data_IF_382108169982
#
_entry.id   IF_382108169982
#
_cell.length_a   1.000
_cell.length_b   1.000
_cell.length_c   1.000
_cell.angle_alpha   90.00
_cell.angle_beta   90.00
_cell.angle_gamma   90.00
#
_symmetry.space_group_name_H-M   'P 1'
#
loop_
_entity.id
_entity.type
_entity.pdbx_description
1 polymer ?
#
# COMPACT_ATOMS: atom_id res chain seq x y z
N UNK A 1 67.29 16.97 -34.95
CA UNK A 1 66.62 17.08 -33.76
C UNK A 1 64.64 17.13 -34.58
N UNK A 2 64.23 16.09 -34.01
CA UNK A 2 62.31 16.13 -34.70
C UNK A 2 61.80 16.16 -33.21
N UNK A 3 61.30 17.54 -33.91
CA UNK A 3 60.36 18.09 -32.16
C UNK A 3 58.48 17.40 -32.22
N UNK A 4 58.54 16.44 -31.30
CA UNK A 4 57.74 15.88 -30.60
C UNK A 4 56.64 16.89 -30.15
N UNK A 5 55.83 17.54 -31.04
CA UNK A 5 54.47 17.83 -30.51
C UNK A 5 53.91 16.93 -29.76
N UNK A 6 53.50 16.89 -28.24
CA UNK A 6 52.94 16.32 -27.79
C UNK A 6 51.31 16.84 -27.77
N UNK A 7 50.56 16.05 -28.25
CA UNK A 7 48.95 16.51 -28.25
C UNK A 7 48.82 16.78 -26.86
N UNK A 8 48.48 18.03 -26.76
CA UNK A 8 47.51 18.66 -25.28
C UNK A 8 46.31 17.87 -25.10
N UNK A 9 46.35 16.77 -24.71
CA UNK A 9 45.22 16.04 -24.91
C UNK A 9 43.89 17.17 -23.40
N UNK A 10 43.25 17.21 -23.82
CA UNK A 10 41.80 18.50 -23.05
C UNK A 10 41.35 17.37 -21.53
N UNK A 11 41.79 17.89 -20.74
CA UNK A 11 41.23 17.61 -19.47
C UNK A 11 39.77 16.59 -19.63
N UNK A 12 38.87 17.37 -20.37
CA UNK A 12 37.28 17.22 -20.77
C UNK A 12 37.75 15.41 -21.63
N UNK A 13 38.37 15.59 -22.40
CA UNK A 13 38.52 14.15 -23.09
C UNK A 13 39.12 13.24 -22.32
N UNK A 14 40.10 13.41 -21.41
CA UNK A 14 40.41 12.48 -20.37
C UNK A 14 39.35 12.30 -19.51
N UNK A 15 38.86 12.93 -18.99
CA UNK A 15 37.75 12.58 -18.35
C UNK A 15 35.90 11.86 -19.21
N UNK A 16 35.86 12.04 -20.31
CA UNK A 16 35.10 11.10 -21.14
C UNK A 16 35.82 9.79 -21.28
N UNK A 17 36.96 10.08 -21.44
CA UNK A 17 37.56 8.84 -21.83
C UNK A 17 37.36 7.80 -20.31
N UNK A 18 37.96 8.47 -19.57
CA UNK A 18 37.72 8.12 -17.84
C UNK A 18 36.27 6.96 -17.93
N UNK A 19 34.90 8.09 -18.06
CA UNK A 19 33.50 8.38 -18.07
C UNK A 19 33.42 6.46 -18.88
N UNK A 20 34.03 6.82 -19.76
CA UNK A 20 33.79 5.11 -20.92
C UNK A 20 34.34 4.43 -20.52
N UNK A 21 35.48 4.06 -20.08
CA UNK A 21 36.19 3.08 -19.53
C UNK A 21 35.53 2.54 -18.11
N UNK A 22 34.97 3.45 -17.18
CA UNK A 22 34.28 3.07 -15.61
C UNK A 22 33.12 2.52 -16.18
N UNK A 23 32.44 2.55 -17.43
CA UNK A 23 30.69 2.28 -17.71
C UNK A 23 31.30 1.09 -18.24
N UNK A 24 32.42 0.63 -19.50
CA UNK A 24 32.61 -0.66 -19.91
C UNK A 24 33.14 -1.35 -19.01
N UNK A 25 34.02 -1.27 -18.10
CA UNK A 25 34.20 -2.11 -17.06
C UNK A 25 33.31 -2.59 -15.89
N UNK A 26 32.47 -1.51 -15.64
CA UNK A 26 31.37 -1.77 -14.69
C UNK A 26 30.23 -2.49 -15.49
N UNK A 27 29.98 -2.26 -16.53
CA UNK A 27 28.92 -3.37 -17.42
C UNK A 27 29.61 -5.10 -17.52
N UNK A 28 30.81 -4.74 -18.24
CA UNK A 28 31.45 -6.19 -17.90
C UNK A 28 31.38 -7.01 -16.71
N UNK A 29 31.40 -6.18 -15.52
CA UNK A 29 31.19 -7.10 -14.47
C UNK A 29 30.23 -7.68 -13.69
N UNK A 30 29.06 -6.42 -14.12
CA UNK A 30 27.96 -6.83 -13.90
C UNK A 30 27.15 -8.07 -15.26
N UNK A 31 27.84 -8.07 -16.00
CA UNK A 31 27.54 -9.59 -16.90
C UNK A 31 28.40 -10.88 -16.64
N UNK A 32 29.63 -10.79 -16.01
CA UNK A 32 29.64 -11.91 -15.63
C UNK A 32 29.39 -12.27 -14.18
N UNK A 33 29.04 -10.98 -13.44
CA UNK A 33 28.18 -11.11 -12.08
C UNK A 33 27.18 -12.25 -12.63
N UNK A 34 25.87 -11.75 -13.65
CA UNK A 34 25.09 -12.08 -14.39
C UNK A 34 24.74 -13.83 -14.73
N UNK A 35 26.67 -14.23 -15.07
CA UNK A 35 26.85 -15.67 -15.85
C UNK A 35 26.82 -16.69 -14.81
N UNK A 36 27.44 -15.87 -13.55
CA UNK A 36 27.83 -16.71 -12.21
C UNK A 36 26.51 -17.04 -11.61
N UNK A 37 25.68 -15.91 -11.67
CA UNK A 37 24.43 -16.26 -11.12
C UNK A 37 23.40 -17.32 -11.71
N UNK A 38 23.55 -17.26 -13.13
CA UNK A 38 22.70 -17.97 -13.97
C UNK A 38 22.99 -19.27 -13.76
N UNK A 39 24.43 -19.76 -13.59
CA UNK A 39 25.23 -20.72 -13.23
C UNK A 39 24.28 -21.70 -11.74
N UNK A 40 24.12 -21.12 -11.27
CA UNK A 40 23.55 -21.36 -10.09
C UNK A 40 21.75 -21.78 -10.44
N UNK A 41 21.66 -21.24 -11.18
CA UNK A 41 19.62 -21.69 -11.63
C UNK A 41 19.37 -23.25 -12.15
N UNK A 42 20.63 -23.42 -13.17
CA UNK A 42 20.47 -24.94 -13.52
C UNK A 42 19.92 -26.27 -12.63
N UNK A 43 19.21 -26.79 -12.84
CA UNK A 43 18.29 -27.77 -12.03
C UNK A 43 17.64 -26.95 -10.95
N UNK A 44 17.40 -25.33 -10.73
CA UNK A 44 17.19 -25.10 -9.61
C UNK A 44 14.98 -25.29 -9.50
N UNK A 45 14.66 -25.08 -11.19
CA UNK A 45 13.61 -25.80 -11.20
C UNK A 45 12.86 -26.94 -10.81
N UNK A 46 13.50 -28.54 -10.64
CA UNK A 46 13.45 -29.80 -10.30
C UNK A 46 13.56 -29.45 -8.86
N UNK A 47 14.76 -28.64 -8.05
CA UNK A 47 15.27 -29.15 -7.13
C UNK A 47 14.48 -28.21 -5.57
N UNK A 48 13.46 -27.06 -6.43
CA UNK A 48 12.67 -25.98 -6.05
C UNK A 48 10.95 -25.80 -6.56
N UNK A 49 11.18 -25.30 -7.41
CA UNK A 49 10.29 -24.46 -8.37
C UNK A 49 9.00 -25.36 -8.51
N UNK A 50 9.54 -26.89 -9.11
CA UNK A 50 8.68 -27.72 -10.19
C UNK A 50 7.16 -28.14 -9.25
N UNK A 51 7.35 -27.76 -7.78
CA UNK A 51 5.94 -28.21 -7.00
C UNK A 51 5.33 -26.45 -6.59
N UNK A 52 6.45 -25.13 -7.22
CA UNK A 52 5.69 -23.99 -6.20
C UNK A 52 5.27 -23.15 -8.11
N UNK A 53 5.69 -23.74 -9.24
CA UNK A 53 5.18 -23.01 -10.28
C UNK A 53 3.69 -23.75 -10.56
N UNK A 54 3.07 -23.28 -10.97
CA UNK A 54 2.01 -23.39 -11.73
C UNK A 54 1.38 -23.03 -12.97
N UNK A 55 1.15 -23.64 -14.49
CA UNK A 55 1.47 -23.34 -15.41
C UNK A 55 0.56 -24.19 -16.51
N UNK A 56 -0.72 -25.40 -15.64
CA UNK A 56 -1.64 -26.02 -16.16
C UNK A 56 -2.87 -25.55 -15.46
N UNK A 57 -3.55 -24.85 -16.41
CA UNK A 57 -4.56 -23.76 -15.78
C UNK A 57 -5.73 -24.40 -16.62
N UNK A 58 -6.70 -25.51 -15.99
CA UNK A 58 -7.15 -26.05 -16.46
C UNK A 58 -8.49 -24.92 -16.27
N UNK A 59 -9.43 -24.61 -17.91
CA UNK A 59 -10.80 -24.24 -17.46
C UNK A 59 -12.05 -24.21 -16.85
N UNK A 60 -11.85 -25.98 -16.70
CA UNK A 60 -13.10 -26.55 -15.80
C UNK A 60 -13.19 -25.92 -14.67
N UNK A 61 -11.89 -26.36 -13.41
CA UNK A 61 -11.77 -25.46 -12.55
C UNK A 61 -11.95 -23.76 -12.20
N UNK A 62 -11.24 -23.50 -13.22
CA UNK A 62 -11.99 -21.85 -13.36
C UNK A 62 -13.14 -21.16 -13.51
N UNK A 63 -13.76 -21.92 -13.80
CA UNK A 63 -15.43 -21.44 -14.13
C UNK A 63 -15.99 -22.64 -12.96
N UNK A 64 -15.78 -23.49 -12.10
CA UNK A 64 -16.39 -24.29 -10.91
C UNK A 64 -16.13 -22.85 -10.17
N UNK A 65 -15.16 -22.60 -9.94
CA UNK A 65 -14.45 -21.39 -8.94
C UNK A 65 -15.16 -20.29 -9.09
N UNK A 66 -15.43 -19.76 -10.29
CA UNK A 66 -16.05 -18.78 -10.51
C UNK A 66 -17.71 -18.95 -9.94
N UNK A 67 -18.25 -19.70 -10.12
CA UNK A 67 -19.80 -20.00 -9.80
C UNK A 67 -19.77 -20.37 -8.37
N UNK A 68 -18.86 -20.80 -8.05
CA UNK A 68 -18.78 -21.00 -6.28
C UNK A 68 -18.26 -19.68 -5.61
N UNK A 69 -17.63 -18.63 -6.09
CA UNK A 69 -17.21 -17.54 -5.45
C UNK A 69 -17.97 -16.53 -5.75
N UNK A 70 -18.43 -16.04 -6.70
CA UNK A 70 -19.48 -15.10 -7.30
C UNK A 70 -20.66 -15.29 -7.43
N UNK A 71 -21.16 -16.97 -7.54
CA UNK A 71 -22.49 -16.85 -8.03
C UNK A 71 -22.89 -17.06 -9.46
N UNK A 72 -22.00 -17.09 -10.59
CA UNK A 72 -21.91 -16.74 -11.56
C UNK A 72 -20.87 -17.01 -12.51
N UNK A 73 -21.00 -17.01 -13.63
CA UNK A 73 -19.89 -17.18 -14.68
C UNK A 73 -19.78 -16.09 -15.66
N UNK A 74 -20.06 -15.20 -15.26
CA UNK A 74 -20.19 -13.75 -15.88
C UNK A 74 -20.01 -12.80 -14.71
N UNK A 75 -18.74 -12.78 -14.61
CA UNK A 75 -18.63 -11.75 -13.93
C UNK A 75 -17.97 -10.50 -13.84
N UNK A 76 -18.32 -9.30 -13.51
CA UNK A 76 -18.26 -8.04 -13.43
C UNK A 76 -16.89 -7.87 -13.16
N UNK A 77 -15.94 -6.57 -13.42
CA UNK A 77 -15.29 -6.40 -13.10
C UNK A 77 -14.56 -4.98 -13.26
N UNK A 78 -14.27 -3.98 -12.68
CA UNK A 78 -13.52 -2.46 -12.89
C UNK A 78 -12.12 -2.90 -12.22
N UNK A 79 -11.54 -1.91 -13.20
CA UNK A 79 -9.85 -1.21 -13.31
C UNK A 79 -9.39 -0.43 -13.14
N UNK A 80 -9.23 0.25 -11.93
CA UNK A 80 -8.59 1.56 -11.46
C UNK A 80 -6.85 1.81 -11.47
N UNK A 81 -7.17 2.83 -12.34
CA UNK A 81 -5.25 3.12 -12.54
C UNK A 81 -5.82 4.92 -12.42
N UNK A 82 -4.71 5.55 -11.88
CA UNK A 82 -4.01 7.00 -11.53
C UNK A 82 -3.03 7.68 -12.27
N UNK A 83 -3.59 8.76 -12.40
CA UNK A 83 -2.60 10.05 -13.20
C UNK A 83 -2.16 10.95 -12.25
N UNK A 84 -1.09 11.84 -12.36
CA UNK A 84 -0.62 12.36 -11.30
C UNK A 84 0.54 13.68 -11.98
N UNK A 85 0.76 15.08 -11.65
CA UNK A 85 1.70 15.63 -12.35
C UNK A 85 1.86 16.94 -11.71
N UNK A 86 2.86 17.53 -11.58
CA UNK A 86 3.04 18.73 -10.79
C UNK A 86 3.84 19.85 -11.94
N UNK A 87 2.88 20.86 -11.81
CA UNK A 87 3.24 22.08 -13.28
C UNK A 87 3.50 23.19 -12.58
N UNK A 88 4.68 24.07 -12.27
CA UNK A 88 5.14 25.12 -12.00
C UNK A 88 4.58 26.37 -12.53
N UNK A 89 3.96 27.20 -12.31
CA UNK A 89 3.46 28.44 -13.08
C UNK A 89 3.79 29.81 -12.12
N UNK A 90 4.92 30.36 -12.89
CA UNK A 90 5.56 31.98 -11.47
C UNK A 90 5.74 31.58 -10.38
N UNK A 91 5.15 32.08 -9.70
CA UNK A 91 5.53 31.58 -7.93
C UNK A 91 4.12 30.66 -7.19
N UNK A 92 3.17 30.02 -8.54
CA UNK A 92 2.63 28.97 -8.32
C UNK A 92 2.96 27.63 -8.76
N UNK A 93 2.26 26.36 -8.01
CA UNK A 93 2.70 25.13 -8.74
C UNK A 93 1.43 24.63 -8.70
N UNK A 94 0.69 23.85 -9.72
CA UNK A 94 -0.29 23.47 -9.71
C UNK A 94 0.10 22.17 -10.05
N UNK A 95 -0.88 21.34 -8.62
CA UNK A 95 -0.24 19.69 -8.47
C UNK A 95 -1.96 18.94 -9.21
N UNK A 96 -1.68 18.12 -9.81
CA UNK A 96 -2.84 17.39 -10.69
C UNK A 96 -2.70 15.90 -9.87
N UNK A 97 -3.80 15.56 -9.38
CA UNK A 97 -3.95 14.02 -9.33
C UNK A 97 -5.49 13.53 -9.98
N UNK A 98 -5.27 12.41 -10.29
CA UNK A 98 -6.48 11.74 -10.32
C UNK A 98 -6.50 10.44 -10.86
N UNK A 99 -7.80 9.60 -11.07
CA UNK A 99 -8.02 7.98 -11.08
C UNK A 99 -9.22 8.01 -12.16
N UNK A 100 -9.19 7.01 -12.78
CA UNK A 100 -10.43 6.37 -13.71
C UNK A 100 -10.52 4.99 -13.67
N UNK A 101 -11.62 4.79 -14.03
CA UNK A 101 -11.83 3.48 -14.23
C UNK A 101 -12.53 2.59 -15.28
N UNK A 102 -11.96 2.06 -15.57
CA UNK A 102 -12.38 0.50 -16.62
C UNK A 102 -13.13 -0.22 -16.44
N UNK A 103 -14.24 -0.34 -16.41
CA UNK A 103 -15.43 -1.63 -16.49
C UNK A 103 -15.43 -2.84 -17.67
N UNK A 104 -15.80 -4.23 -17.09
CA UNK A 104 -16.14 -5.27 -18.33
C UNK A 104 -16.68 -6.10 -17.55
N UNK A 105 -16.90 -7.10 -18.05
CA UNK A 105 -17.19 -9.02 -17.52
C UNK A 105 -16.16 -9.64 -18.18
N UNK A 106 -15.72 -10.62 -17.55
CA UNK A 106 -15.55 -11.99 -17.36
C UNK A 106 -16.06 -12.74 -17.25
N UNK A 107 -16.07 -13.64 -18.68
CA UNK A 107 -16.75 -14.80 -19.02
C UNK A 107 -15.97 -15.82 -18.88
N UNK A 108 -16.30 -16.86 -17.79
CA UNK A 108 -15.35 -18.10 -17.43
C UNK A 108 -16.32 -19.16 -18.34
N UNK A 109 -15.48 -20.09 -18.68
CA UNK A 109 -15.90 -21.06 -19.89
C UNK A 109 -15.66 -22.92 -19.08
N UNK A 110 -16.29 -23.57 -19.66
CA UNK A 110 -16.42 -25.18 -18.83
C UNK A 110 -15.27 -25.77 -19.57
N UNK A 111 -14.96 -25.24 -20.87
CA UNK A 111 -14.13 -25.96 -21.90
C UNK A 111 -12.86 -25.08 -23.03
N UNK A 112 -13.30 -23.84 -22.09
CA UNK A 112 -11.99 -22.87 -22.93
C UNK A 112 -11.70 -22.02 -22.27
N UNK A 113 -10.29 -20.86 -22.27
CA UNK A 113 -10.08 -20.12 -21.48
C UNK A 113 -11.22 -19.03 -21.02
N UNK A 114 -11.19 -18.27 -20.26
CA UNK A 114 -12.16 -17.35 -19.91
C UNK A 114 -11.89 -15.69 -21.00
N UNK A 115 -13.32 -15.64 -21.62
CA UNK A 115 -13.01 -14.15 -22.30
C UNK A 115 -13.51 -13.07 -21.69
N UNK A 116 -12.45 -11.97 -22.07
CA UNK A 116 -12.70 -10.22 -21.38
C UNK A 116 -13.52 -9.68 -22.20
N UNK A 117 -14.61 -8.85 -21.84
CA UNK A 117 -15.37 -7.71 -22.48
C UNK A 117 -15.07 -6.67 -22.13
N UNK A 118 -14.48 -5.38 -22.55
CA UNK A 118 -14.81 -4.09 -22.12
C UNK A 118 -15.92 -3.25 -22.26
N UNK A 119 -16.24 -2.29 -21.47
CA UNK A 119 -17.69 -2.09 -21.84
C UNK A 119 -17.44 -0.60 -22.83
N UNK A 120 -18.41 -0.57 -23.50
CA UNK A 120 -17.91 0.69 -25.09
C UNK A 120 -18.26 1.73 -24.90
N UNK A 121 -17.93 2.50 -23.77
CA UNK A 121 -18.79 3.84 -23.37
C UNK A 121 -17.59 4.25 -22.24
N UNK A 122 -16.10 4.00 -22.59
CA UNK A 122 -15.13 4.37 -21.80
C UNK A 122 -15.04 5.86 -21.41
N UNK A 123 -15.28 6.85 -22.27
CA UNK A 123 -15.39 8.44 -22.28
C UNK A 123 -16.83 8.66 -21.68
N UNK A 124 -17.72 8.21 -21.58
CA UNK A 124 -19.01 8.83 -21.14
C UNK A 124 -19.69 7.63 -19.93
N UNK A 125 -18.70 6.56 -19.93
CA UNK A 125 -19.61 5.70 -18.95
C UNK A 125 -18.88 5.26 -17.73
N UNK A 126 -17.26 5.87 -17.76
CA UNK A 126 -16.22 5.39 -17.18
C UNK A 126 -16.21 6.62 -15.88
N UNK A 127 -16.17 6.80 -14.75
CA UNK A 127 -16.29 7.15 -13.64
C UNK A 127 -14.68 7.02 -13.45
N UNK A 128 -14.55 8.90 -13.15
CA UNK A 128 -12.93 9.39 -13.59
C UNK A 128 -13.71 10.21 -12.33
N UNK A 129 -12.03 10.49 -10.92
CA UNK A 129 -12.09 11.14 -10.51
C UNK A 129 -10.67 12.21 -10.50
N UNK A 130 -11.04 13.64 -10.25
CA UNK A 130 -9.77 14.65 -10.54
C UNK A 130 -9.85 15.52 -9.23
N UNK A 131 -8.49 15.89 -8.68
CA UNK A 131 -8.23 17.50 -8.00
C UNK A 131 -6.89 17.99 -8.95
N UNK A 132 -7.32 19.24 -8.88
CA UNK A 132 -6.54 20.09 -9.09
C UNK A 132 -6.15 20.89 -8.12
N UNK A 133 -5.21 21.16 -7.59
CA UNK A 133 -4.82 22.10 -6.48
C UNK A 133 -3.70 22.96 -6.85
N UNK A 134 -3.87 24.50 -7.12
CA UNK A 134 -3.09 25.09 -6.64
C UNK A 134 -2.58 25.95 -5.75
N UNK A 135 -1.00 25.78 -5.36
CA UNK A 135 -0.28 26.39 -4.20
C UNK A 135 0.81 27.39 -4.55
N UNK A 136 0.71 28.49 -3.79
CA UNK A 136 2.45 29.30 -3.63
C UNK A 136 3.53 28.51 -3.56
N UNK A 137 4.18 28.44 -4.18
CA UNK A 137 5.59 27.48 -4.12
C UNK A 137 6.33 27.67 -2.43
N UNK A 138 5.67 28.91 -1.57
CA UNK A 138 6.59 28.91 -0.33
C UNK A 138 5.73 28.10 0.80
N UNK A 139 4.65 28.25 0.14
CA UNK A 139 3.27 27.12 1.21
C UNK A 139 3.59 25.46 0.88
N UNK A 140 4.29 25.01 0.04
CA UNK A 140 4.17 24.02 -0.20
C UNK A 140 5.34 22.99 0.63
N UNK A 141 6.16 23.60 1.57
CA UNK A 141 6.82 22.95 2.51
C UNK A 141 6.24 22.79 4.01
N UNK A 142 4.86 23.73 3.81
CA UNK A 142 3.77 23.41 4.59
C UNK A 142 2.78 22.62 4.92
N UNK A 143 2.68 22.14 3.51
CA UNK A 143 1.81 20.73 2.98
C UNK A 143 2.45 19.52 3.10
N UNK A 144 3.97 19.76 2.00
CA UNK A 144 4.74 18.59 2.11
C UNK A 144 6.10 17.73 3.12
N UNK A 145 5.50 16.88 3.96
CA UNK A 145 6.47 16.47 5.20
C UNK A 145 7.88 16.09 4.53
N UNK A 146 7.87 15.49 3.49
CA UNK A 146 9.40 15.49 2.76
C UNK A 146 10.40 16.06 3.19
N UNK A 147 9.79 17.99 2.69
CA UNK A 147 10.87 19.10 3.20
C UNK A 147 11.29 18.86 4.79
N UNK A 148 10.67 18.47 5.54
CA UNK A 148 11.32 18.17 7.13
C UNK A 148 12.19 17.35 7.40
N UNK A 149 13.57 17.38 8.25
CA UNK A 149 14.18 16.82 8.86
C UNK A 149 13.56 16.47 9.51
N UNK A 150 13.99 14.67 9.99
CA UNK A 150 13.77 14.21 11.21
C UNK A 150 14.72 14.60 12.15
N UNK A 151 13.75 15.50 13.26
CA UNK A 151 14.72 15.44 14.65
C UNK A 151 14.82 17.26 15.13
N UNK A 152 14.40 18.08 14.23
CA UNK A 152 14.58 19.45 14.87
C UNK A 152 12.93 19.78 15.20
N UNK A 153 12.71 20.90 15.96
CA UNK A 153 11.49 22.01 16.38
C UNK A 153 11.16 22.17 14.70
N UNK A 154 10.11 22.52 14.37
CA UNK A 154 9.05 23.12 13.45
C UNK A 154 10.22 24.33 12.28
N UNK A 155 11.03 24.25 12.61
CA UNK A 155 12.00 25.32 11.59
C UNK A 155 12.12 24.40 9.87
N UNK A 156 11.44 24.77 9.30
CA UNK A 156 12.23 24.19 7.68
C UNK A 156 13.58 24.69 7.38
N UNK A 157 14.52 24.22 7.69
CA UNK A 157 15.99 24.31 7.48
C UNK A 157 16.01 24.46 5.96
N UNK A 158 15.99 25.76 5.51
CA UNK A 158 16.53 26.22 4.89
C UNK A 158 18.15 26.08 4.11
N UNK A 159 18.44 24.42 4.40
CA UNK A 159 20.15 24.81 4.27
C UNK A 159 20.62 24.27 3.03
N UNK A 160 19.10 24.69 2.04
CA UNK A 160 19.73 25.05 0.63
C UNK A 160 18.74 25.82 0.05
N UNK A 161 18.60 27.37 -0.61
CA UNK A 161 17.75 27.54 -1.12
C UNK A 161 17.25 26.45 -2.40
N UNK A 162 16.29 25.97 -2.38
CA UNK A 162 15.57 25.34 -3.55
C UNK A 162 14.93 25.94 -4.72
N UNK A 163 15.48 25.85 -5.57
CA UNK A 163 14.73 26.58 -6.60
C UNK A 163 13.43 25.91 -6.95
N UNK A 164 12.65 26.70 -7.62
CA UNK A 164 10.39 26.67 -7.45
C UNK A 164 10.88 24.91 -8.27
N UNK A 165 11.41 25.09 -9.82
CA UNK A 165 11.69 23.66 -9.93
C UNK A 165 11.84 22.32 -9.24
N UNK A 166 13.01 22.84 -8.28
CA UNK A 166 13.43 21.59 -7.47
C UNK A 166 12.03 20.98 -6.64
N UNK A 167 11.56 22.33 -5.88
CA UNK A 167 10.51 21.75 -4.97
C UNK A 167 9.16 21.37 -5.78
N UNK A 168 8.86 21.79 -7.04
CA UNK A 168 7.79 21.10 -7.92
C UNK A 168 8.15 19.58 -7.86
N UNK A 169 9.85 19.50 -8.62
CA UNK A 169 9.85 17.94 -9.29
C UNK A 169 9.94 17.04 -7.30
N UNK A 170 10.37 17.43 -6.84
CA UNK A 170 10.68 16.67 -5.60
C UNK A 170 9.13 16.49 -4.55
N UNK A 171 7.83 17.43 -4.51
CA UNK A 171 7.07 17.29 -3.76
C UNK A 171 6.52 15.81 -4.23
N UNK A 172 5.64 15.45 -3.21
CA UNK A 172 5.01 13.73 -2.97
C UNK A 172 3.60 14.29 -3.00
N UNK A 173 2.89 15.49 -2.88
CA UNK A 173 1.69 15.73 -3.00
C UNK A 173 0.77 15.69 -4.10
N UNK A 174 1.21 15.17 -5.66
CA UNK A 174 0.30 15.26 -6.18
C UNK A 174 0.47 13.68 -6.50
N UNK A 175 1.78 12.76 -5.99
CA UNK A 175 1.16 11.15 -5.93
C UNK A 175 0.24 10.89 -4.48
N UNK A 176 0.41 11.62 -3.39
CA UNK A 176 -0.81 11.17 -2.54
C UNK A 176 -2.44 11.98 -3.01
N UNK A 177 -2.47 12.75 -3.65
CA UNK A 177 -3.83 13.05 -4.22
C UNK A 177 -4.12 11.75 -4.78
N UNK A 178 -3.49 11.71 -6.15
CA UNK A 178 -3.70 10.52 -7.03
C UNK A 178 -3.91 9.27 -6.38
N UNK A 179 -3.01 8.59 -5.57
CA UNK A 179 -3.16 7.50 -4.15
C UNK A 179 -4.48 7.65 -3.84
N UNK A 180 -5.02 8.56 -2.69
CA UNK A 180 -6.38 8.74 -2.41
C UNK A 180 -7.31 8.56 -3.01
N UNK A 181 -7.21 9.44 -4.49
CA UNK A 181 -8.35 9.13 -5.84
C UNK A 181 -8.99 7.98 -6.17
N UNK A 182 -7.72 6.96 -6.10
CA UNK A 182 -7.52 5.40 -7.01
C UNK A 182 -8.21 4.91 -5.91
N UNK A 183 -7.95 4.81 -4.26
CA UNK A 183 -8.66 4.58 -3.56
C UNK A 183 -10.39 4.75 -3.28
N UNK A 184 -10.05 5.86 -3.02
CA UNK A 184 -11.67 6.91 -2.77
C UNK A 184 -12.69 6.32 -4.16
N UNK A 185 -12.00 5.99 -5.84
CA UNK A 185 -12.64 5.50 -6.77
C UNK A 185 -12.91 4.19 -6.53
N UNK A 186 -12.33 3.23 -6.08
CA UNK A 186 -12.67 2.08 -6.04
C UNK A 186 -13.45 1.93 -5.13
N UNK A 187 -13.26 2.62 -3.48
CA UNK A 187 -14.30 2.17 -2.46
C UNK A 187 -15.45 3.61 -3.53
N UNK A 188 -16.32 4.25 -3.91
CA UNK A 188 -17.04 4.80 -4.68
C UNK A 188 -17.74 3.51 -5.68
N UNK A 189 -17.06 2.83 -6.10
CA UNK A 189 -17.23 1.80 -6.96
C UNK A 189 -18.16 0.77 -6.32
N UNK A 190 -17.35 -0.24 -5.30
CA UNK A 190 -17.79 -1.33 -4.39
C UNK A 190 -18.90 -0.44 -4.00
N UNK A 191 -19.38 0.81 -3.50
CA UNK A 191 -20.43 1.22 -2.73
C UNK A 191 -21.97 1.27 -3.56
N UNK A 192 -21.70 1.01 -4.88
CA UNK A 192 -22.30 1.12 -5.60
C UNK A 192 -23.78 -0.29 -5.76
N UNK A 193 -25.11 0.66 -5.71
CA UNK A 193 -26.19 -0.89 -5.53
C UNK A 193 -25.58 -1.90 -6.65
N UNK A 194 -24.85 -1.95 -7.42
CA UNK A 194 -24.76 -3.10 -8.72
C UNK A 194 -23.60 -3.05 -8.59
N UNK A 195 -22.27 -3.52 -7.63
CA UNK A 195 -20.81 -3.95 -7.70
C UNK A 195 -20.23 -4.15 -8.59
N UNK A 196 -19.30 -3.93 -9.07
CA UNK A 196 -18.08 -4.86 -9.61
C UNK A 196 -17.63 -6.47 -8.66
N UNK A 197 -18.03 -7.44 -8.97
CA UNK A 197 -17.23 -8.45 -8.54
C UNK A 197 -16.15 -8.34 -8.66
N UNK A 198 -15.22 -8.14 -9.17
CA UNK A 198 -14.02 -7.82 -9.16
C UNK A 198 -13.17 -6.68 -9.06
N UNK A 199 -12.42 -5.58 -8.33
CA UNK A 199 -11.91 -4.70 -8.69
C UNK A 199 -10.62 -4.77 -8.55
N UNK A 200 -9.74 -4.46 -9.52
CA UNK A 200 -8.25 -4.27 -10.29
C UNK A 200 -8.02 -3.10 -9.79
N UNK A 201 -6.78 -2.77 -8.49
CA UNK A 201 -5.94 -1.52 -8.49
C UNK A 201 -4.61 -1.78 -9.14
N UNK A 202 -4.25 -0.83 -10.26
CA UNK A 202 -2.39 -1.22 -10.73
C UNK A 202 -1.61 -0.35 -9.22
N UNK A 203 -1.78 -1.02 -8.26
CA UNK A 203 -0.90 -1.25 -6.79
C UNK A 203 -0.65 -2.62 -5.82
N UNK A 204 0.55 -2.45 -5.72
CA UNK A 204 0.56 -3.87 -4.64
C UNK A 204 0.14 -3.45 -3.32
N UNK A 205 -1.29 -4.04 -3.12
CA UNK A 205 -1.58 -4.08 -2.09
C UNK A 205 -1.07 -4.15 -0.50
N UNK A 206 0.12 -5.42 -1.04
CA UNK A 206 0.44 -6.05 0.09
C UNK A 206 1.89 -4.98 0.93
N UNK A 207 2.21 -3.73 -0.59
CA UNK A 207 3.29 -2.92 0.09
C UNK A 207 2.59 -1.33 0.49
N UNK A 208 1.77 -1.72 0.05
CA UNK A 208 0.93 -0.04 0.14
C UNK A 208 0.29 -0.36 1.67
N UNK A 209 -0.14 -1.00 1.93
CA UNK A 209 -0.92 -1.01 3.73
C UNK A 209 0.09 -0.89 4.54
N UNK A 210 1.00 -1.48 4.67
CA UNK A 210 2.41 -1.46 6.13
C UNK A 210 3.29 -0.07 5.50
N UNK A 211 3.18 1.02 4.05
CA UNK A 211 3.66 1.68 3.70
C UNK A 211 2.60 2.81 4.38
N UNK A 212 1.06 2.64 4.47
CA UNK A 212 0.59 3.78 4.80
C UNK A 212 0.38 3.40 6.01
N UNK A 213 0.41 2.35 7.19
CA UNK A 213 0.72 1.82 8.49
C UNK A 213 1.78 3.29 8.74
N UNK A 214 3.23 3.09 8.13
CA UNK A 214 4.22 3.82 8.16
C UNK A 214 4.11 5.12 8.60
N UNK A 215 3.86 5.76 7.09
CA UNK A 215 3.74 7.29 6.98
C UNK A 215 2.69 8.35 7.85
N UNK A 216 2.02 7.07 8.46
CA UNK A 216 0.77 7.20 9.51
C UNK A 216 1.13 7.23 11.07
N UNK A 217 2.49 6.60 11.41
CA UNK A 217 2.76 5.98 12.04
C UNK A 217 3.64 6.90 13.30
N UNK A 218 3.90 8.48 12.82
CA UNK A 218 4.44 9.45 13.76
C UNK A 218 4.07 9.85 14.85
N UNK A 219 3.36 9.64 15.82
CA UNK A 219 2.67 10.51 16.65
C UNK A 219 2.53 11.15 17.13
N UNK A 220 4.15 11.64 17.65
CA UNK A 220 4.11 13.32 17.95
C UNK A 220 4.46 14.03 17.09
N UNK A 221 4.29 13.98 15.38
CA UNK A 221 3.99 15.00 14.48
C UNK A 221 2.19 15.25 14.55
N UNK A 222 1.42 14.44 15.05
CA UNK A 222 -0.12 14.20 14.29
C UNK A 222 -0.76 16.12 15.21
N UNK A 223 -0.25 16.03 16.19
CA UNK A 223 -0.66 17.02 16.90
C UNK A 223 0.14 19.03 16.53
N UNK A 224 1.38 18.82 16.23
CA UNK A 224 2.14 19.70 15.40
C UNK A 224 1.51 20.17 14.07
N UNK A 225 1.41 19.28 13.34
CA UNK A 225 2.01 18.87 11.67
C UNK A 225 0.52 18.62 11.16
N UNK A 226 -0.25 18.01 11.60
CA UNK A 226 -1.59 17.16 11.28
C UNK A 226 -3.25 18.16 11.37
N UNK A 227 -3.42 18.17 10.11
CA UNK A 227 -4.28 19.50 10.18
C UNK A 227 -5.94 18.74 10.64
N UNK A 228 -6.10 17.27 10.70
CA UNK A 228 -7.16 16.21 11.14
C UNK A 228 -7.56 17.20 12.60
N UNK A 229 -5.97 16.51 13.47
CA UNK A 229 -6.41 16.63 14.84
C UNK A 229 -6.61 18.07 15.03
N UNK A 230 -7.81 17.72 16.44
CA UNK A 230 -8.95 19.04 15.93
C UNK A 230 -9.72 19.46 15.66
N UNK A 231 -9.98 18.57 14.30
CA UNK A 231 -10.94 18.67 13.34
C UNK A 231 -12.19 18.49 14.09
N UNK A 232 -13.66 18.78 14.11
CA UNK A 232 -13.97 18.92 14.47
C UNK A 232 -15.23 17.75 13.60
N UNK A 233 -16.08 17.08 13.89
CA UNK A 233 -16.66 16.11 13.71
C UNK A 233 -17.98 15.44 14.18
N UNK A 234 -19.45 16.16 14.19
CA UNK A 234 -20.01 15.69 14.93
C UNK A 234 -20.27 16.81 16.20
N UNK A 235 -19.16 17.61 16.42
CA UNK A 235 -19.56 18.32 17.45
C UNK A 235 -18.12 17.55 18.52
N UNK A 236 -17.48 16.55 18.06
CA UNK A 236 -16.66 15.99 19.03
C UNK A 236 -14.97 16.31 18.11
N UNK A 237 -13.91 17.06 18.50
CA UNK A 237 -12.89 17.29 17.94
C UNK A 237 -12.69 15.31 18.03
N UNK A 238 -11.34 15.49 16.97
CA UNK A 238 -10.59 14.47 16.63
C UNK A 238 -9.70 14.51 17.44
N UNK A 239 -9.26 13.70 18.44
CA UNK A 239 -8.05 13.55 18.80
C UNK A 239 -6.51 12.22 18.56
N UNK A 240 -5.70 12.36 19.28
CA UNK A 240 -4.76 11.34 19.08
C UNK A 240 -5.36 10.18 19.09
N UNK A 241 -6.20 9.85 19.69
CA UNK A 241 -6.78 8.04 20.22
C UNK A 241 -7.67 7.70 18.69
N UNK A 242 -8.52 8.86 18.58
CA UNK A 242 -9.57 8.83 17.24
C UNK A 242 -8.38 8.39 15.73
N UNK A 243 -7.63 8.97 15.57
CA UNK A 243 -6.57 8.70 14.61
C UNK A 243 -5.48 7.25 14.88
N UNK A 244 -5.03 7.22 15.60
CA UNK A 244 -4.58 5.64 16.17
C UNK A 244 -5.51 4.70 16.24
N UNK A 245 -6.70 4.45 16.35
CA UNK A 245 -7.73 3.55 16.40
C UNK A 245 -7.89 3.44 14.93
N UNK A 246 -8.53 4.35 14.08
CA UNK A 246 -8.66 4.38 13.04
C UNK A 246 -8.05 3.77 11.62
N UNK A 247 -6.48 3.88 12.25
CA UNK A 247 -5.54 3.42 11.53
C UNK A 247 -5.37 1.68 11.76
N UNK A 248 -6.01 0.88 12.42
CA UNK A 248 -6.20 -0.53 12.46
C UNK A 248 -7.74 -0.61 12.73
N UNK A 249 -8.78 -0.16 12.27
CA UNK A 249 -9.84 -0.32 11.74
C UNK A 249 -10.49 -1.21 11.17
N UNK A 250 -9.90 -2.41 11.27
CA UNK A 250 -10.64 -3.64 10.16
C UNK A 250 -10.79 -4.82 10.74
N UNK A 251 -12.02 -4.82 11.13
CA UNK A 251 -12.15 -6.01 11.85
C UNK A 251 -13.09 -7.22 10.82
N UNK A 252 -12.38 -8.10 10.52
CA UNK A 252 -12.38 -10.04 10.28
C UNK A 252 -12.23 -10.53 11.07
N UNK A 253 -13.09 -11.15 12.26
CA UNK A 253 -12.33 -11.80 13.09
C UNK A 253 -12.59 -13.80 12.70
N UNK A 254 -13.19 -13.81 11.81
CA UNK A 254 -12.55 -15.45 10.99
C UNK A 254 -11.31 -15.51 10.45
N UNK A 255 -10.66 -14.12 10.17
CA UNK A 255 -9.39 -14.90 10.15
C UNK A 255 -8.23 -13.98 10.69
N UNK A 256 -9.20 -13.81 12.02
CA UNK A 256 -8.15 -13.22 12.83
C UNK A 256 -7.31 -11.81 12.56
N UNK A 257 -8.67 -10.81 12.07
CA UNK A 257 -7.61 -9.51 11.68
C UNK A 257 -8.39 -8.64 12.52
N UNK A 258 -7.84 -7.53 12.87
CA UNK A 258 -6.19 -7.72 12.84
C UNK A 258 -5.42 -8.38 13.89
N UNK A 259 -4.33 -8.90 13.19
CA UNK A 259 -3.62 -10.06 14.24
C UNK A 259 -3.32 -9.37 16.12
N UNK A 260 -3.60 -10.74 16.70
CA UNK A 260 -4.02 -10.45 18.30
C UNK A 260 -2.25 -10.14 18.77
N UNK A 261 -1.14 -9.87 17.90
CA UNK A 261 0.18 -9.52 18.28
C UNK A 261 0.65 -8.33 17.68
N UNK A 262 1.95 -7.96 18.11
CA UNK A 262 2.59 -7.00 17.37
C UNK A 262 1.69 -5.56 18.32
N UNK A 263 1.90 -4.43 17.31
CA UNK A 263 1.67 -3.32 17.58
C UNK A 263 -0.14 -3.14 17.39
N UNK A 264 -0.55 -4.32 16.60
CA UNK A 264 -2.31 -4.27 16.38
C UNK A 264 -2.58 -4.70 17.45
N UNK A 265 -1.84 -5.57 18.46
CA UNK A 265 -2.73 -6.21 19.69
C UNK A 265 -3.50 -4.98 20.38
N UNK A 266 -3.22 -4.09 21.00
CA UNK A 266 -3.81 -3.13 21.21
C UNK A 266 -5.25 -2.63 20.63
N UNK A 267 -5.11 -2.50 19.24
CA UNK A 267 -6.54 -2.41 18.58
C UNK A 267 -6.76 -3.28 18.44
N UNK A 268 -7.32 -4.97 18.18
CA UNK A 268 -7.55 -5.69 18.43
C UNK A 268 -8.46 -6.05 19.61
N UNK A 269 -7.96 -5.76 20.90
CA UNK A 269 -8.51 -5.56 22.17
C UNK A 269 -9.53 -4.29 22.03
N UNK A 270 -9.11 -3.50 21.77
CA UNK A 270 -10.63 -2.55 21.12
C UNK A 270 -11.77 -3.01 20.26
N UNK A 271 -11.73 -3.16 19.27
CA UNK A 271 -12.16 -4.07 18.34
C UNK A 271 -13.32 -5.28 18.97
N UNK A 272 -12.67 -5.73 19.64
CA UNK A 272 -13.56 -7.05 20.45
C UNK A 272 -14.21 -6.49 21.71
N UNK A 273 -14.34 -5.58 21.92
CA UNK A 273 -14.88 -4.72 23.13
C UNK A 273 -16.05 -3.78 22.31
N UNK A 274 -15.76 -3.27 20.78
CA UNK A 274 -16.40 -2.57 20.43
C UNK A 274 -17.68 -3.44 19.53
N UNK A 275 -17.20 -4.48 19.16
CA UNK A 275 -18.44 -5.78 18.25
C UNK A 275 -19.09 -6.52 19.16
N UNK A 276 -18.62 -6.78 19.73
CA UNK A 276 -19.14 -7.76 21.18
C UNK A 276 -19.40 -7.46 22.75
N UNK A 277 -19.28 -6.06 23.04
CA UNK A 277 -19.72 -5.16 24.09
C UNK A 277 -18.66 -5.90 25.20
N UNK A 278 -18.89 -5.26 26.75
CA UNK A 278 -18.30 -4.95 27.30
C UNK A 278 -17.56 -6.82 27.94
N UNK A 279 -16.74 -6.87 28.74
CA UNK A 279 -16.32 -7.92 28.85
C UNK A 279 -15.18 -7.99 29.99
N UNK A 280 -15.29 -9.44 30.37
CA UNK A 280 -13.79 -9.80 31.30
C UNK A 280 -12.63 -9.84 30.50
N UNK A 281 -11.61 -10.22 31.68
CA UNK A 281 -10.07 -10.64 31.18
C UNK A 281 -10.28 -11.71 30.53
N UNK A 282 -11.01 -12.66 31.05
CA UNK A 282 -10.77 -13.97 30.66
C UNK A 282 -11.60 -14.56 29.16
N UNK A 283 -12.51 -13.78 29.25
CA UNK A 283 -13.29 -13.26 27.53
C UNK A 283 -12.87 -13.04 26.59
N UNK A 284 -11.85 -11.97 27.18
CA UNK A 284 -11.03 -11.19 26.35
C UNK A 284 -9.73 -12.59 25.83
N UNK A 285 -9.10 -12.71 26.72
CA UNK A 285 -8.17 -13.81 26.74
C UNK A 285 -8.61 -15.09 25.79
N UNK A 286 -10.17 -15.59 25.75
CA UNK A 286 -10.34 -16.57 24.84
C UNK A 286 -10.28 -16.25 23.31
N UNK A 287 -11.25 -14.97 23.12
CA UNK A 287 -11.49 -14.56 22.05
C UNK A 287 -10.00 -14.11 21.15
N UNK A 288 -8.80 -13.44 21.96
CA UNK A 288 -7.27 -13.74 21.23
C UNK A 288 -6.64 -14.47 20.76
N UNK A 289 -7.41 -15.78 21.74
CA UNK A 289 -6.47 -16.67 21.36
C UNK A 289 -5.15 -17.12 22.20
N UNK A 290 -5.37 -16.62 23.90
CA UNK A 290 -4.24 -16.42 24.26
C UNK A 290 -3.95 -18.14 24.95
N UNK A 291 -3.19 -18.42 24.38
CA UNK A 291 -3.21 -20.43 25.29
C UNK A 291 -1.89 -19.99 26.20
N UNK A 292 -1.01 -18.88 26.33
CA UNK A 292 0.32 -19.79 27.46
C UNK A 292 -0.12 -18.14 28.07
N UNK A 293 -0.08 -18.12 29.61
CA UNK A 293 0.63 -16.85 30.71
C UNK A 293 0.93 -15.65 29.76
N UNK A 294 1.87 -15.89 29.28
CA UNK A 294 3.52 -14.69 28.50
C UNK A 294 2.05 -13.77 27.45
N UNK A 295 1.17 -14.39 27.10
CA UNK A 295 0.30 -13.46 25.91
C UNK A 295 -0.60 -12.95 26.97
N UNK A 296 -1.11 -13.81 27.64
CA UNK A 296 -2.25 -13.28 29.11
C UNK A 296 -1.11 -11.96 29.20
N UNK A 297 -0.64 -12.27 30.34
CA UNK A 297 0.50 -10.80 30.40
C UNK A 297 0.74 -9.58 30.04
N UNK A 298 0.58 -9.91 28.51
CA UNK A 298 0.79 -8.77 27.57
C UNK A 298 -0.50 -8.20 27.32
N UNK A 299 -1.42 -9.49 26.92
CA UNK A 299 -2.70 -8.62 26.65
C UNK A 299 -3.02 -7.51 27.92
N UNK A 300 -3.16 -8.12 29.46
CA UNK A 300 -3.45 -6.84 30.45
C UNK A 300 -2.52 -5.81 30.54
N UNK A 301 -1.24 -5.60 30.28
CA UNK A 301 -0.19 -4.55 30.10
C UNK A 301 -1.17 -3.70 28.85
N UNK A 302 -1.82 -4.40 27.68
CA UNK A 302 -2.19 -3.33 26.41
C UNK A 302 -3.79 -2.96 27.23
N UNK A 303 -4.51 -3.71 27.74
CA UNK A 303 -5.66 -3.76 28.66
C UNK A 303 -5.55 -1.83 29.78
N UNK A 304 -4.58 -2.10 30.65
CA UNK A 304 -4.20 -1.62 31.65
C UNK A 304 -3.50 -0.53 30.90
N UNK A 305 -3.10 0.24 29.90
CA UNK A 305 -2.24 0.95 28.91
C UNK A 305 -3.53 2.37 28.53
N UNK A 306 -4.53 0.89 27.97
CA UNK A 306 -5.83 1.10 27.09
C UNK A 306 -6.56 2.57 28.22
N UNK A 307 -6.91 1.75 29.70
CA UNK A 307 -7.32 2.43 30.84
C UNK A 307 -6.78 3.70 31.11
N UNK A 308 -5.51 3.91 30.51
CA UNK A 308 -4.17 5.01 31.30
C UNK A 308 -4.70 6.13 30.33
N UNK A 309 -4.40 5.74 28.81
CA UNK A 309 -4.88 6.14 28.04
C UNK A 309 -6.27 6.88 27.22
N UNK A 310 -6.96 6.72 28.30
CA UNK A 310 -8.87 6.93 28.47
C UNK A 310 -9.36 6.21 27.03
N UNK A 311 -8.96 5.23 26.56
CA UNK A 311 -9.87 4.10 25.17
C UNK A 311 -10.64 3.12 26.11
N UNK A 312 -10.10 2.77 27.10
CA UNK A 312 -11.36 1.74 27.98
C UNK A 312 -11.55 2.27 29.15
N UNK A 313 -12.74 1.88 30.55
CA UNK A 313 -13.11 1.86 31.02
C UNK A 313 -13.29 0.34 31.87
N UNK A 314 -13.10 0.49 33.24
CA UNK A 314 -13.25 -1.20 33.71
C UNK A 314 -14.45 -0.55 35.23
N UNK A 315 -15.70 -1.26 35.14
CA UNK A 315 -16.44 -1.49 35.85
C UNK A 315 -16.78 -2.80 36.37
N UNK A 316 -17.16 -3.49 37.67
CA UNK A 316 -17.28 -4.46 38.26
C UNK A 316 -16.53 -5.67 37.32
N UNK A 317 -15.12 -5.37 37.12
CA UNK A 317 -14.04 -6.09 36.23
C UNK A 317 -14.79 -6.39 35.10
N UNK A 318 -15.50 -5.81 34.66
CA UNK A 318 -16.11 -5.71 32.55
C UNK A 318 -15.01 -4.47 32.63
N UNK A 319 -14.25 -4.49 31.43
CA UNK A 319 -13.81 -3.75 30.64
C UNK A 319 -14.66 -3.20 29.54
N UNK A 320 -14.45 -1.92 28.82
CA UNK A 320 -15.70 -1.29 28.34
C UNK A 320 -15.09 -0.57 27.85
N UNK A 321 -15.01 -0.33 26.19
CA UNK A 321 -14.95 1.10 25.43
C UNK A 321 -15.64 2.59 25.97
N UNK A 322 -14.83 3.22 25.97
CA UNK A 322 -14.91 4.85 26.43
C UNK A 322 -16.48 5.29 25.71
N UNK A 323 -17.58 5.61 25.87
CA UNK A 323 -18.39 6.36 25.04
C UNK A 323 -18.10 6.88 24.16
N UNK A 324 -17.13 7.69 24.16
CA UNK A 324 -16.51 8.33 23.06
C UNK A 324 -16.01 7.99 21.79
N UNK A 325 -15.48 6.97 22.27
CA UNK A 325 -14.40 6.34 20.87
C UNK A 325 -15.61 5.29 20.46
N UNK A 326 -17.15 4.63 20.64
CA UNK A 326 -17.53 4.10 19.96
C UNK A 326 -18.21 4.14 18.88
N UNK A 327 -17.92 6.18 18.71
CA UNK A 327 -18.51 6.70 17.77
C UNK A 327 -17.58 6.85 16.57
N UNK A 328 -16.02 6.86 16.93
CA UNK A 328 -14.67 6.74 15.94
C UNK A 328 -15.03 6.67 14.68
N UNK A 329 -15.34 5.28 14.05
CA UNK A 329 -15.31 4.82 13.25
C UNK A 329 -16.15 5.69 12.19
N UNK A 330 -17.46 5.61 12.61
CA UNK A 330 -18.69 6.31 11.97
C UNK A 330 -18.26 7.83 11.89
N UNK A 331 -17.44 8.46 12.48
CA UNK A 331 -16.72 9.86 12.24
C UNK A 331 -16.01 9.54 11.73
N UNK A 332 -14.83 9.00 11.04
CA UNK A 332 -13.88 8.56 10.26
C UNK A 332 -14.38 7.91 8.92
N UNK A 333 -15.44 7.47 9.25
CA UNK A 333 -15.93 7.02 7.33
C UNK A 333 -16.51 8.66 6.75
N UNK A 334 -17.33 9.67 7.68
CA UNK A 334 -17.79 10.58 7.62
C UNK A 334 -16.96 11.37 6.93
N UNK A 335 -15.76 11.60 7.51
CA UNK A 335 -14.68 12.59 7.40
C UNK A 335 -14.02 12.18 6.33
N UNK A 336 -13.89 11.00 5.74
CA UNK A 336 -13.25 10.53 4.52
C UNK A 336 -14.09 10.82 2.91
N UNK A 337 -15.57 10.16 3.77
CA UNK A 337 -16.65 11.10 2.38
C UNK A 337 -16.62 12.13 1.95
N UNK A 338 -16.90 13.19 3.34
CA UNK A 338 -16.66 14.67 3.32
C UNK A 338 -15.03 15.23 2.80
N UNK A 339 -14.08 15.07 3.13
CA UNK A 339 -13.02 15.04 2.05
C UNK A 339 -12.78 14.83 0.83
N UNK A 340 -13.12 13.35 0.78
CA UNK A 340 -13.26 13.50 -0.82
C UNK A 340 -14.16 13.25 -1.40
N UNK A 341 -15.48 13.71 -1.33
CA UNK A 341 -16.61 14.72 -2.13
C UNK A 341 -15.79 15.90 -1.95
N UNK A 342 -15.58 16.79 -1.65
CA UNK A 342 -14.95 18.15 -1.66
C UNK A 342 -13.31 18.04 -2.60
N UNK A 343 -12.90 17.21 -2.86
CA UNK A 343 -11.68 16.78 -3.50
C UNK A 343 -12.15 16.73 -4.94
N UNK A 344 -12.71 15.64 -4.86
CA UNK A 344 -13.05 15.11 -6.25
C UNK A 344 -14.39 15.33 -6.91
N UNK A 345 -15.39 15.36 -6.29
CA UNK A 345 -16.58 15.35 -6.91
C UNK A 345 -17.37 16.64 -7.00
N UNK A 346 -17.04 17.55 -6.16
CA UNK A 346 -18.02 19.16 -5.62
C UNK A 346 -17.54 20.08 -6.55
N UNK A 347 -18.03 21.15 -7.14
CA UNK A 347 -17.59 22.41 -7.38
C UNK A 347 -16.95 23.07 -6.69
N UNK A 348 -15.64 23.24 -6.13
CA UNK A 348 -14.91 23.89 -5.25
C UNK A 348 -15.35 25.19 -4.51
N UNK A 349 -15.55 25.69 -3.68
CA UNK A 349 -15.83 27.00 -3.26
C UNK A 349 -14.33 27.72 -3.05
N UNK A 350 -13.60 26.41 -3.06
CA UNK A 350 -12.14 27.06 -2.02
C UNK A 350 -11.31 26.34 -2.62
N UNK A 351 -10.16 26.14 -1.94
CA UNK A 351 -8.98 25.24 -2.75
C UNK A 351 -9.38 23.79 -1.67
N UNK A 352 -9.36 22.35 -2.64
CA UNK A 352 -9.75 21.42 -1.94
C UNK A 352 -9.26 20.84 -0.80
N UNK A 353 -7.75 21.07 -0.61
CA UNK A 353 -6.97 20.89 0.24
C UNK A 353 -7.20 21.33 1.46
N UNK A 354 -7.43 22.59 1.48
CA UNK A 354 -7.83 23.25 2.33
C UNK A 354 -9.19 23.33 3.23
N UNK A 355 -8.96 22.52 4.86
CA UNK A 355 -9.92 22.51 5.57
C UNK A 355 -10.41 23.77 6.76
N UNK A 356 -11.34 24.21 6.96
CA UNK A 356 -11.71 25.12 8.29
C UNK A 356 -11.72 24.19 9.30
N UNK A 357 -10.63 25.14 10.27
CA UNK A 357 -10.78 24.44 11.73
C UNK A 357 -10.81 25.85 12.63
N UNK A 358 -11.72 26.01 13.70
CA UNK A 358 -11.61 26.80 14.64
C UNK A 358 -11.56 28.57 13.90
N UNK A 359 -12.38 28.73 12.91
CA UNK A 359 -12.06 29.89 12.30
C UNK A 359 -11.36 30.31 11.57
N UNK A 360 -10.30 29.47 11.00
CA UNK A 360 -8.67 29.60 10.12
C UNK A 360 -8.99 28.25 9.51
N UNK A 361 -8.50 28.75 8.27
CA UNK A 361 -7.87 27.52 6.98
C UNK A 361 -6.77 26.67 7.22
N UNK A 362 -6.48 25.63 6.64
CA UNK A 362 -5.26 24.78 7.06
C UNK A 362 -5.23 24.24 6.14
N UNK A 363 -3.76 23.64 5.75
CA UNK A 363 -3.93 22.92 4.74
C UNK A 363 -3.73 21.54 5.49
N UNK A 364 -4.56 20.19 4.59
CA UNK A 364 -4.38 19.36 4.44
C UNK A 364 -2.69 18.89 4.26
N UNK A 365 -1.39 17.92 5.50
CA UNK A 365 -0.54 18.17 4.77
C UNK A 365 -0.65 16.50 4.29
N UNK A 366 0.88 16.30 3.65
CA UNK A 366 1.12 14.17 3.61
C UNK A 366 1.03 13.61 3.78
N UNK A 367 1.16 13.89 5.69
CA UNK A 367 0.50 13.14 6.61
C UNK A 367 -1.10 12.63 7.05
N UNK A 368 -1.61 14.20 6.54
CA UNK A 368 -3.69 13.60 6.53
C UNK A 368 -3.79 13.18 5.57
N UNK A 369 -3.27 13.41 4.30
CA UNK A 369 -3.81 12.52 3.24
C UNK A 369 -3.06 11.03 3.15
N UNK A 370 -2.23 10.67 3.73
CA UNK A 370 -2.09 9.46 4.14
C UNK A 370 -2.79 8.70 5.77
N UNK A 371 -3.06 9.62 6.18
CA UNK A 371 -4.67 8.72 6.63
C UNK A 371 -5.81 8.87 6.59
N UNK A 372 -6.27 9.75 5.46
CA UNK A 372 -7.10 9.71 4.73
C UNK A 372 -7.24 8.68 3.89
N UNK A 373 -5.83 8.38 3.09
CA UNK A 373 -5.68 6.94 2.42
C UNK A 373 -5.83 5.90 2.97
N UNK A 374 -5.44 5.27 4.15
CA UNK A 374 -5.46 4.18 5.03
C UNK A 374 -6.67 3.79 5.20
N UNK A 375 -7.85 5.38 5.81
CA UNK A 375 -8.98 5.09 6.24
C UNK A 375 -9.72 4.91 5.04
N UNK A 376 -9.86 5.00 4.02
CA UNK A 376 -10.57 4.91 2.64
C UNK A 376 -10.01 3.38 2.14
N UNK A 377 -8.59 2.84 2.31
CA UNK A 377 -8.73 1.61 1.92
C UNK A 377 -8.90 0.78 3.01
N UNK A 378 -9.32 1.19 4.38
CA UNK A 378 -9.82 0.23 5.55
C UNK A 378 -11.32 0.14 5.44
N UNK A 379 -12.04 1.52 4.68
CA UNK A 379 -13.44 1.31 4.44
C UNK A 379 -13.68 0.66 2.92
N UNK A 380 -12.75 0.71 2.04
CA UNK A 380 -12.92 -0.13 0.98
C UNK A 380 -12.68 -1.69 1.07
N UNK A 381 -11.57 -2.28 1.68
CA UNK A 381 -11.75 -3.74 2.22
C UNK A 381 -13.19 -4.31 3.14
N UNK A 382 -13.93 -3.40 3.88
CA UNK A 382 -15.17 -3.59 4.49
C UNK A 382 -16.10 -3.34 3.73
N UNK A 383 -16.07 -2.85 2.56
CA UNK A 383 -17.25 -3.11 1.75
C UNK A 383 -17.50 -4.13 1.00
N UNK A 384 -16.01 -4.47 0.31
CA UNK A 384 -15.11 -5.63 -0.44
C UNK A 384 -15.97 -6.89 -0.17
N UNK A 385 -15.63 -7.20 1.61
CA UNK A 385 -15.80 -8.10 2.71
C UNK A 385 -17.55 -8.10 2.47
N UNK A 386 -18.06 -7.43 2.72
CA UNK A 386 -19.77 -7.23 3.02
C UNK A 386 -20.15 -7.78 1.53
N UNK A 387 -20.03 -7.03 0.56
CA UNK A 387 -20.72 -7.23 -0.76
C UNK A 387 -19.89 -8.79 -1.52
N UNK A 388 -18.89 -9.60 -0.94
CA UNK A 388 -18.59 -10.05 -1.61
C UNK A 388 -17.53 -9.86 -3.01
N UNK A 389 -17.02 -8.79 -2.60
CA UNK A 389 -15.90 -8.48 -3.79
C UNK A 389 -14.59 -8.91 -3.83
N UNK A 390 -14.04 -9.55 -4.62
CA UNK A 390 -12.57 -9.67 -4.80
C UNK A 390 -11.75 -8.50 -5.40
N UNK A 391 -10.68 -7.92 -4.40
CA UNK A 391 -10.23 -7.02 -4.62
C UNK A 391 -8.96 -7.41 -4.71
N UNK A 392 -7.99 -6.83 -5.73
CA UNK A 392 -6.42 -7.17 -6.47
C UNK A 392 -5.68 -6.05 -6.30
N UNK A 393 -4.52 -6.15 -6.18
CA UNK A 393 -3.54 -5.52 -6.06
C UNK A 393 -2.87 -6.16 -7.37
N UNK A 394 -2.48 -4.89 -8.74
CA UNK A 394 -1.99 -5.45 -9.72
C UNK A 394 -0.41 -4.86 -9.68
N UNK A 395 0.57 -5.24 -9.98
CA UNK A 395 1.88 -4.84 -9.42
C UNK A 395 3.00 -4.95 -10.95
N UNK A 396 2.87 -4.03 -11.56
CA UNK A 396 3.92 -4.29 -12.87
C UNK A 396 5.28 -3.86 -12.16
N UNK A 397 6.02 -5.08 -13.17
CA UNK A 397 7.25 -4.47 -13.25
C UNK A 397 7.98 -4.74 -11.88
N UNK A 398 7.64 -5.42 -10.76
CA UNK A 398 8.29 -5.59 -9.65
C UNK A 398 9.71 -5.81 -9.31
N UNK A 399 10.49 -4.45 -8.28
CA UNK A 399 11.47 -4.91 -7.99
C UNK A 399 11.76 -6.11 -6.98
N UNK A 400 10.75 -6.59 -6.52
CA UNK A 400 10.37 -7.28 -5.41
C UNK A 400 11.45 -8.14 -5.04
N UNK A 401 11.78 -8.50 -3.90
CA UNK A 401 12.61 -9.76 -3.11
C UNK A 401 12.55 -10.40 -2.31
N UNK A 402 10.83 -10.32 -1.70
CA UNK A 402 10.67 -11.27 -0.61
C UNK A 402 10.42 -12.38 -1.07
N UNK A 403 10.36 -13.30 -2.04
CA UNK A 403 10.18 -14.88 -2.43
C UNK A 403 11.55 -15.17 -2.31
N UNK A 404 12.79 -14.51 -2.69
CA UNK A 404 13.94 -15.04 -2.75
C UNK A 404 14.50 -14.37 -1.01
N UNK A 405 14.42 -13.39 -0.46
CA UNK A 405 14.96 -13.14 0.70
C UNK A 405 14.53 -13.79 2.38
N UNK A 406 13.17 -13.94 1.99
CA UNK A 406 12.19 -13.94 3.37
C UNK A 406 11.35 -14.85 2.95
N UNK A 407 10.79 -15.12 2.40
CA UNK A 407 10.02 -16.44 1.55
C UNK A 407 10.73 -17.80 2.04
N UNK A 408 11.85 -18.01 0.77
CA UNK A 408 12.62 -19.34 0.63
C UNK A 408 13.26 -19.11 1.49
N UNK A 409 14.13 -18.89 2.44
CA UNK A 409 15.16 -18.86 3.45
C UNK A 409 14.06 -19.73 4.53
N UNK A 410 12.79 -18.31 4.99
CA UNK A 410 12.09 -19.19 6.11
C UNK A 410 11.09 -20.97 5.93
N UNK A 411 10.99 -21.02 4.69
CA UNK A 411 9.79 -21.87 4.28
C UNK A 411 10.83 -23.52 4.08
N UNK A 412 11.74 -23.13 3.32
CA UNK A 412 13.14 -24.30 3.54
C UNK A 412 13.84 -24.37 5.04
N UNK A 413 14.55 -23.10 5.84
CA UNK A 413 14.56 -23.48 6.82
C UNK A 413 13.59 -24.28 7.81
N UNK A 414 12.06 -24.04 7.94
CA UNK A 414 11.32 -24.73 8.74
C UNK A 414 10.84 -25.82 8.24
N UNK A 415 11.26 -26.25 7.49
CA UNK A 415 11.29 -27.84 6.35
C UNK A 415 9.93 -28.30 6.05
N UNK A 416 8.81 -26.61 5.55
CA UNK A 416 7.92 -26.52 5.36
C UNK A 416 7.96 -27.23 3.57
N UNK A 417 9.03 -26.52 3.00
CA UNK A 417 9.08 -26.82 1.43
C UNK A 417 10.75 -27.69 1.71
N UNK A 418 10.80 -28.80 1.15
CA UNK A 418 11.75 -29.63 1.18
C UNK A 418 12.47 -29.22 0.18
N UNK A 419 14.39 -28.85 0.24
CA UNK A 419 14.97 -28.76 -0.78
C UNK A 419 16.21 -29.13 -0.50
N UNK A 420 16.91 -29.72 -1.42
CA UNK A 420 18.84 -29.61 -1.07
C UNK A 420 19.50 -28.51 -1.34
N UNK A 421 18.29 -27.27 -1.32
CA UNK A 421 19.20 -25.80 -1.39
C UNK A 421 20.08 -25.52 -0.22
N UNK A 422 21.29 -25.15 -0.52
CA UNK A 422 21.94 -24.22 0.60
C UNK A 422 21.67 -22.91 0.77
N UNK A 423 22.30 -22.42 2.19
CA UNK A 423 21.70 -21.15 2.23
C UNK A 423 22.68 -19.68 1.59
N UNK A 424 24.04 -20.79 0.84
CA UNK A 424 24.99 -19.89 -0.21
C UNK A 424 24.15 -20.10 -1.45
N UNK A 425 23.77 -21.18 -1.61
CA UNK A 425 23.20 -21.06 -2.98
C UNK A 425 21.76 -19.99 -3.27
N UNK A 426 21.43 -19.85 -2.27
CA UNK A 426 20.03 -19.08 -1.91
C UNK A 426 20.51 -17.67 -2.14
N UNK A 427 21.43 -17.27 -1.53
CA UNK A 427 22.31 -15.92 -1.99
C UNK A 427 23.04 -15.95 -3.21
N UNK A 428 23.38 -16.67 -3.85
CA UNK A 428 23.73 -16.53 -5.23
C UNK A 428 22.95 -16.63 -6.26
N UNK A 429 21.48 -16.75 -6.20
CA UNK A 429 20.20 -16.58 -6.59
C UNK A 429 20.50 -14.80 -7.43
N UNK A 430 19.85 -14.83 -8.38
CA UNK A 430 19.64 -13.58 -9.31
C UNK A 430 18.71 -12.71 -7.67
N UNK A 431 19.00 -11.26 -8.00
CA UNK A 431 18.89 -10.19 -6.90
C UNK A 431 17.54 -9.80 -6.77
N UNK A 432 16.73 -9.77 -7.48
CA UNK A 432 15.16 -9.81 -7.77
C UNK A 432 14.08 -11.01 -8.31
N UNK A 433 12.95 -11.10 -7.51
CA UNK A 433 11.99 -12.03 -7.43
C UNK A 433 11.74 -12.34 -8.97
N UNK A 434 11.81 -11.35 -9.64
CA UNK A 434 11.62 -10.81 -11.51
C UNK A 434 12.67 -11.63 -11.86
N UNK A 435 13.43 -11.48 -11.82
CA UNK A 435 14.74 -11.82 -12.65
C UNK A 435 15.04 -13.43 -12.46
N UNK A 436 14.92 -13.99 -10.95
CA UNK A 436 15.18 -15.29 -10.63
C UNK A 436 13.61 -15.96 -11.18
N UNK A 437 12.72 -15.78 -11.55
CA UNK A 437 11.31 -16.63 -12.17
C UNK A 437 11.19 -16.37 -13.33
N UNK A 438 12.28 -15.40 -14.33
CA UNK A 438 11.68 -15.01 -15.77
C UNK A 438 13.31 -15.86 -16.08
N UNK A 439 14.40 -15.64 -15.22
CA UNK A 439 15.13 -16.93 -16.08
C UNK A 439 15.31 -18.33 -15.79
N UNK A 440 14.61 -18.90 -14.44
CA UNK A 440 13.76 -19.76 -14.74
C UNK A 440 12.78 -20.56 -15.61
N UNK A 441 11.92 -20.13 -15.96
CA UNK A 441 11.04 -19.70 -17.07
C UNK A 441 11.78 -19.72 -19.07
N UNK A 442 12.97 -18.92 -18.80
CA UNK A 442 13.45 -18.71 -19.64
C UNK A 442 14.39 -20.19 -20.08
N UNK A 443 15.20 -20.57 -19.30
CA UNK A 443 16.03 -22.16 -18.62
C UNK A 443 15.57 -23.21 -18.99
N UNK A 444 13.69 -23.36 -18.75
CA UNK A 444 13.13 -23.99 -18.59
C UNK A 444 11.58 -23.81 -19.18
N UNK A 445 11.75 -23.11 -20.59
CA UNK A 445 10.50 -22.93 -21.84
C UNK A 445 10.03 -23.95 -21.84
N UNK A 446 10.32 -25.86 -22.06
CA UNK A 446 9.60 -26.73 -21.93
C UNK A 446 8.86 -27.41 -20.68
N UNK A 447 9.23 -26.75 -19.71
CA UNK A 447 8.86 -27.83 -18.35
C UNK A 447 7.60 -26.27 -17.65
N UNK A 448 7.95 -25.53 -18.08
CA UNK A 448 7.40 -24.32 -17.67
C UNK A 448 6.85 -23.34 -18.64
N UNK A 449 5.37 -23.65 -19.29
CA UNK A 449 4.87 -23.38 -20.46
C UNK A 449 4.58 -22.00 -19.89
N UNK A 450 4.18 -20.83 -20.81
CA UNK A 450 3.72 -19.25 -20.41
C UNK A 450 1.82 -19.69 -21.09
N UNK A 451 1.12 -18.97 -20.52
CA UNK A 451 1.12 -18.61 -19.04
C UNK A 451 1.89 -19.29 -17.67
N UNK A 452 2.63 -18.86 -17.06
CA UNK A 452 2.27 -19.65 -15.49
C UNK A 452 2.60 -18.59 -14.38
N UNK A 453 2.04 -18.87 -13.34
CA UNK A 453 2.11 -18.24 -11.70
C UNK A 453 2.77 -18.91 -10.70
N UNK A 454 3.02 -18.48 -9.76
CA UNK A 454 3.37 -18.60 -8.51
C UNK A 454 2.41 -19.15 -7.54
N UNK A 455 2.77 -20.39 -6.34
CA UNK A 455 1.53 -20.81 -5.36
C UNK A 455 1.74 -18.97 -4.52
N UNK A 456 1.19 -18.76 -4.25
CA UNK A 456 0.62 -17.97 -3.26
C UNK A 456 1.14 -17.63 -1.80
N UNK A 457 2.05 -17.02 -1.07
CA UNK A 457 2.57 -16.54 -0.03
C UNK A 457 2.25 -15.20 1.14
N UNK A 458 2.01 -15.15 2.14
CA UNK A 458 1.17 -14.25 2.50
C UNK A 458 1.86 -13.19 2.99
N UNK A 459 1.60 -12.13 2.91
CA UNK A 459 2.35 -10.76 2.78
C UNK A 459 3.02 -10.91 4.54
N UNK A 460 2.82 -11.75 5.47
CA UNK A 460 3.81 -12.28 6.71
C UNK A 460 5.11 -12.54 6.67
N UNK A 461 5.45 -12.84 5.30
CA UNK A 461 6.97 -12.96 5.28
C UNK A 461 7.27 -11.56 4.52
N UNK A 462 7.01 -10.40 4.40
CA UNK A 462 6.92 -9.23 4.22
C UNK A 462 8.02 -8.28 5.19
#
# INVERSE_FOLDING_TARGET
MSNTEGEVISSLSTQIQRAGTLLQRGAADQIEGYQSRFQTIEGLHERLFKNLIVSDFDPKMGFETAKKLFGTEHVSFAAVDGTDYARPLFDLIVFFGGSYATRGTITYNDKSPPSVEYENHFLKGGRALSSCIPVFVNEVPEIDQSFFQQGGSSEVTTARPLTDEMIANNSTIPAWIMTLSEFYLAYRLAKEPDPPRIILLDRSLSSTFPNLIFDSSKRQLWMSNGALHGLQLDNIPLDVNDLAYARYHFYVPELQLPPARGDSLRYRILLELENNGPMTKNQLFQRLGTGSPDRQARVEKFVQKSIKDGYLEETNGLYQLTERYRTTWPRIRKLVETIGQRMFEEKPKENPMKIEKNGSWHWLTTQDMAFLTLFTLNMLIEECLTKNILLLGLAKDTAARDLKNHVLPVLITNGVWKSEISQTDLSNLPNTDRMLLQSLSIFNHKQIPVPWSLVEYDASFL
#
